data_IF_832879718350
#
_entry.id   IF_832879718350
#
_cell.length_a   1.000
_cell.length_b   1.000
_cell.length_c   1.000
_cell.angle_alpha   90.00
_cell.angle_beta   90.00
_cell.angle_gamma   90.00
#
_symmetry.space_group_name_H-M   'P 1'
#
loop_
_entity.id
_entity.type
_entity.pdbx_description
1 polymer ?
#
# COMPACT_ATOMS: atom_id res chain seq x y z
N UNK A 1 30.48 33.41 -30.47
CA UNK A 1 30.69 31.72 -30.41
C UNK A 1 30.03 30.62 -29.54
N UNK A 2 31.53 31.20 -28.86
CA UNK A 2 31.86 29.99 -27.19
C UNK A 2 30.66 30.43 -26.47
N UNK A 3 30.52 31.69 -26.65
CA UNK A 3 29.54 32.18 -25.17
C UNK A 3 27.62 31.86 -25.80
N UNK A 4 27.62 31.72 -26.78
CA UNK A 4 26.11 31.12 -27.56
C UNK A 4 26.25 29.52 -27.03
N UNK A 5 27.20 29.20 -27.08
CA UNK A 5 26.93 27.58 -27.07
C UNK A 5 26.73 27.15 -25.83
N UNK A 6 27.54 28.12 -24.75
CA UNK A 6 27.46 27.70 -23.72
C UNK A 6 25.72 28.00 -22.77
N UNK A 7 25.74 29.68 -23.51
CA UNK A 7 24.18 30.01 -23.49
C UNK A 7 22.76 28.83 -23.50
N UNK A 8 23.08 28.03 -24.93
CA UNK A 8 22.29 26.97 -25.39
C UNK A 8 22.37 25.41 -24.87
N UNK A 9 23.52 25.22 -23.80
CA UNK A 9 24.32 24.49 -22.96
C UNK A 9 23.17 24.41 -22.14
N UNK A 10 23.41 25.73 -21.29
CA UNK A 10 22.53 25.87 -20.24
C UNK A 10 21.07 25.66 -20.26
N UNK A 11 20.72 26.51 -21.35
CA UNK A 11 18.92 26.09 -21.20
C UNK A 11 18.47 24.77 -21.78
N UNK A 12 19.03 23.64 -21.67
CA UNK A 12 18.88 22.68 -22.41
C UNK A 12 18.99 21.18 -21.10
N UNK A 13 19.95 21.68 -20.11
CA UNK A 13 19.80 21.35 -19.13
C UNK A 13 18.64 21.41 -17.90
N UNK A 14 17.76 22.46 -18.16
CA UNK A 14 16.69 22.61 -17.42
C UNK A 14 15.62 22.08 -17.53
N UNK A 15 15.44 21.69 -19.33
CA UNK A 15 14.44 20.62 -19.46
C UNK A 15 14.09 19.02 -18.99
N UNK A 16 15.64 18.52 -18.08
CA UNK A 16 15.16 17.18 -17.77
C UNK A 16 15.35 17.43 -16.63
N UNK A 17 14.44 17.68 -15.85
CA UNK A 17 13.95 17.50 -14.05
C UNK A 17 12.46 17.20 -14.03
N UNK A 18 12.58 15.44 -14.35
CA UNK A 18 10.90 14.62 -14.56
C UNK A 18 11.69 14.08 -12.90
N UNK A 19 11.76 14.18 -11.70
CA UNK A 19 11.62 14.04 -10.50
C UNK A 19 9.76 13.95 -9.75
N UNK A 20 9.15 13.69 -10.63
CA UNK A 20 7.50 13.35 -9.84
C UNK A 20 7.49 12.00 -10.05
N UNK A 21 7.89 11.81 -8.55
CA UNK A 21 7.50 10.35 -8.60
C UNK A 21 5.66 10.19 -8.16
N UNK A 22 5.28 9.26 -9.23
CA UNK A 22 3.69 9.52 -8.88
C UNK A 22 2.82 8.78 -7.61
N UNK A 23 1.62 9.75 -8.00
CA UNK A 23 1.10 9.19 -6.46
C UNK A 23 1.08 7.55 -5.75
N UNK A 24 1.80 6.85 -4.97
CA UNK A 24 1.13 5.58 -4.76
C UNK A 24 -0.26 5.59 -4.14
N UNK A 25 -1.00 4.59 -4.73
CA UNK A 25 -2.27 4.43 -4.35
C UNK A 25 -2.82 3.79 -3.26
N UNK A 26 -2.97 4.55 -2.23
CA UNK A 26 -3.58 4.34 -1.04
C UNK A 26 -4.51 3.24 -0.98
N UNK A 27 -4.68 2.23 -0.75
CA UNK A 27 -5.19 1.22 -0.50
C UNK A 27 -6.83 1.29 1.07
N UNK A 28 -7.63 1.26 0.46
CA UNK A 28 -8.71 1.32 1.59
C UNK A 28 -9.47 0.31 1.64
N UNK A 29 -9.92 -0.23 3.10
CA UNK A 29 -10.80 -1.52 3.39
C UNK A 29 -12.10 -0.67 4.18
N UNK A 30 -13.15 -1.28 4.06
CA UNK A 30 -14.38 -1.00 4.80
C UNK A 30 -14.59 -2.18 5.93
N UNK A 31 -13.91 -1.50 7.60
CA UNK A 31 -14.10 -2.53 8.65
C UNK A 31 -15.48 -2.77 9.02
N UNK A 32 -15.82 -3.81 8.88
CA UNK A 32 -17.42 -4.04 9.83
C UNK A 32 -17.42 -3.98 10.69
N UNK A 33 -18.65 -3.12 12.02
CA UNK A 33 -19.39 -2.53 12.60
C UNK A 33 -19.89 -4.31 13.41
N UNK A 34 -19.06 -4.50 14.65
CA UNK A 34 -19.85 -5.77 15.07
C UNK A 34 -20.53 -5.30 16.41
N UNK A 35 -21.46 -6.09 16.71
CA UNK A 35 -22.30 -6.05 18.41
C UNK A 35 -21.49 -7.32 19.16
N UNK A 36 -20.83 -8.08 18.92
CA UNK A 36 -19.83 -8.90 20.02
C UNK A 36 -18.62 -9.08 19.94
N UNK A 37 -17.70 -9.14 20.76
CA UNK A 37 -15.83 -9.39 20.45
C UNK A 37 -15.77 -10.26 19.87
N UNK A 38 -14.69 -10.82 19.16
CA UNK A 38 -14.35 -12.65 18.86
C UNK A 38 -13.52 -13.25 19.92
N UNK A 39 -13.39 -14.35 20.17
CA UNK A 39 -12.46 -14.88 21.10
C UNK A 39 -10.86 -14.59 20.72
N UNK A 40 -9.81 -14.07 21.60
CA UNK A 40 -8.94 -13.56 21.24
C UNK A 40 -7.66 -15.10 21.81
N UNK A 41 -7.45 -15.95 20.85
CA UNK A 41 -7.05 -17.21 21.07
C UNK A 41 -6.54 -17.79 20.29
N UNK A 42 -6.35 -17.44 19.47
CA UNK A 42 -5.62 -18.43 17.63
C UNK A 42 -6.45 -18.47 16.76
N UNK A 43 -7.45 -19.26 17.14
CA UNK A 43 -8.56 -19.98 16.30
C UNK A 43 -9.61 -18.45 15.38
N UNK A 44 -9.76 -19.06 14.63
CA UNK A 44 -10.18 -17.73 13.27
C UNK A 44 -12.09 -18.42 13.34
N UNK A 45 -12.78 -19.18 13.98
CA UNK A 45 -14.08 -20.08 13.85
C UNK A 45 -14.68 -18.88 14.52
N UNK A 46 -15.12 -18.57 14.91
CA UNK A 46 -16.21 -17.30 15.30
C UNK A 46 -16.88 -16.51 14.07
N UNK A 47 -17.90 -16.79 14.42
CA UNK A 47 -18.95 -16.08 13.21
C UNK A 47 -19.11 -14.44 13.23
N UNK A 48 -18.21 -13.75 13.85
CA UNK A 48 -18.08 -12.64 13.54
C UNK A 48 -17.23 -12.08 12.31
N UNK A 49 -16.68 -13.09 11.98
CA UNK A 49 -15.66 -12.99 10.94
C UNK A 49 -16.06 -13.50 9.21
N UNK A 50 -17.51 -14.16 9.38
CA UNK A 50 -18.19 -14.18 8.48
C UNK A 50 -18.74 -13.39 7.42
N UNK A 51 -18.58 -13.70 6.26
CA UNK A 51 -18.54 -12.00 5.43
C UNK A 51 -17.57 -10.63 5.92
N UNK A 52 -16.68 -11.01 6.64
CA UNK A 52 -16.13 -9.07 6.95
C UNK A 52 -15.13 -8.74 5.97
N UNK A 53 -15.36 -7.98 4.80
CA UNK A 53 -14.03 -8.12 3.66
C UNK A 53 -12.47 -8.24 3.52
N UNK A 54 -11.94 -8.76 3.06
CA UNK A 54 -10.46 -9.37 3.14
C UNK A 54 -9.45 -8.30 2.07
N UNK A 55 -8.48 -8.05 3.50
CA UNK A 55 -7.31 -7.35 2.84
C UNK A 55 -6.29 -8.03 2.13
N UNK A 56 -5.74 -8.13 0.98
CA UNK A 56 -5.34 -9.25 0.19
C UNK A 56 -4.42 -8.37 -0.58
N UNK A 57 -2.97 -9.13 -0.90
CA UNK A 57 -2.37 -8.27 -2.31
C UNK A 57 -1.23 -7.51 -1.25
N UNK A 58 -0.77 -8.11 -0.65
CA UNK A 58 0.30 -7.11 0.45
C UNK A 58 1.54 -6.94 -0.93
N UNK A 59 2.26 -5.76 -0.16
CA UNK A 59 3.58 -5.84 -1.30
C UNK A 59 4.57 -5.52 0.49
N UNK A 60 5.27 -6.31 -0.41
CA UNK A 60 6.87 -6.04 0.72
C UNK A 60 7.41 -4.31 0.86
N UNK A 61 7.63 -4.42 1.93
CA UNK A 61 7.90 -2.76 2.78
C UNK A 61 9.36 -2.82 2.22
N UNK A 62 10.32 -4.01 3.12
CA UNK A 62 11.42 -4.60 3.24
C UNK A 62 11.61 -5.96 3.59
N UNK A 63 12.92 -5.91 2.91
CA UNK A 63 14.02 -5.33 2.48
C UNK A 63 13.65 -5.06 1.14
N UNK A 64 12.88 -6.05 0.49
CA UNK A 64 12.83 -5.47 -1.10
C UNK A 64 11.17 -5.09 -1.43
N UNK A 65 11.10 -3.37 -1.48
CA UNK A 65 10.27 -2.30 -1.37
C UNK A 65 9.16 -3.09 -2.79
N UNK A 66 8.15 -3.16 -2.06
CA UNK A 66 7.06 -3.36 -3.69
C UNK A 66 6.74 -4.65 -4.39
N UNK A 67 7.73 -5.86 -3.66
CA UNK A 67 8.00 -7.09 -4.25
C UNK A 67 6.23 -7.57 -3.87
N UNK A 68 5.31 -8.13 -4.28
CA UNK A 68 4.30 -9.03 -4.25
C UNK A 68 4.91 -10.12 -3.40
N UNK A 69 3.94 -9.96 -2.39
CA UNK A 69 3.67 -11.31 -1.53
C UNK A 69 3.72 -12.97 -2.31
N UNK A 70 4.64 -13.72 -1.85
CA UNK A 70 4.99 -15.24 -2.43
C UNK A 70 3.49 -15.82 -2.41
N UNK A 71 2.98 -16.85 -3.13
CA UNK A 71 1.84 -17.79 -3.11
C UNK A 71 1.73 -18.54 -1.71
N UNK A 72 3.14 -18.93 -1.11
CA UNK A 72 3.03 -19.35 -0.08
C UNK A 72 3.16 -18.98 1.38
N UNK A 73 3.52 -17.23 1.55
CA UNK A 73 3.44 -16.86 2.34
C UNK A 73 2.05 -15.07 2.54
N UNK A 74 0.79 -15.62 1.55
CA UNK A 74 0.06 -14.69 1.35
C UNK A 74 -0.26 -14.74 2.89
N UNK A 75 -0.77 -13.17 3.44
CA UNK A 75 -1.45 -12.49 4.21
C UNK A 75 -2.79 -12.05 4.05
N UNK A 76 -3.67 -12.55 4.87
CA UNK A 76 -4.52 -11.96 4.97
C UNK A 76 -4.99 -11.63 6.01
N UNK A 77 -5.70 -10.18 5.85
CA UNK A 77 -6.41 -9.73 7.27
C UNK A 77 -7.56 -9.17 6.90
N UNK A 78 -8.37 -9.21 8.18
CA UNK A 78 -9.80 -8.65 8.26
C UNK A 78 -10.39 -7.91 9.28
N UNK A 79 -10.83 -6.57 9.13
CA UNK A 79 -11.04 -5.82 10.28
C UNK A 79 -12.59 -5.64 10.72
N UNK A 80 -12.69 -5.47 11.79
CA UNK A 80 -14.23 -5.68 12.37
C UNK A 80 -13.72 -4.51 13.66
N UNK A 81 -14.86 -4.01 13.85
CA UNK A 81 -14.61 -2.90 15.33
C UNK A 81 -16.06 -2.71 15.88
N UNK A 82 -16.26 -2.25 17.20
CA UNK A 82 -17.28 -2.07 18.00
C UNK A 82 -17.31 -0.58 18.61
N UNK A 83 -18.14 -0.32 19.44
CA UNK A 83 -18.15 1.18 19.59
C UNK A 83 -17.72 1.25 21.40
N UNK A 84 -16.94 -0.11 22.03
CA UNK A 84 -16.12 -0.04 23.16
C UNK A 84 -14.58 0.68 23.21
#
# INVERSE_FOLDING_TARGET
MKSALLSLLLLTSCFSLSAQTAPVPVKRISARRVTSAPKIDGVLDDAVWEGVPLATDFIQSEPNPGQVERKNKRTEVRFIYDDN
#
